data_IF_787956173352
#
_entry.id   IF_787956173352
#
_cell.length_a   1.000
_cell.length_b   1.000
_cell.length_c   1.000
_cell.angle_alpha   90.00
_cell.angle_beta   90.00
_cell.angle_gamma   90.00
#
_symmetry.space_group_name_H-M   'P 1'
#
loop_
_entity.id
_entity.type
_entity.pdbx_description
1 polymer ?
#
# COMPACT_ATOMS: atom_id res chain seq x y z
N UNK A 1 7.53 22.47 -12.08
CA UNK A 1 6.77 21.96 -12.59
C UNK A 1 6.13 20.55 -12.66
N UNK A 2 4.33 20.34 -12.35
CA UNK A 2 3.69 19.57 -12.36
C UNK A 2 3.94 18.33 -12.95
N UNK A 3 4.38 17.36 -11.84
CA UNK A 3 4.78 15.74 -12.64
C UNK A 3 3.57 15.58 -12.46
N UNK A 4 3.21 14.88 -13.38
CA UNK A 4 1.71 14.61 -13.53
C UNK A 4 2.20 12.74 -13.42
N UNK A 5 1.29 12.08 -12.43
CA UNK A 5 0.87 10.54 -12.18
C UNK A 5 0.96 9.75 -13.01
N UNK A 6 2.62 9.12 -13.34
CA UNK A 6 2.66 7.73 -14.23
C UNK A 6 2.64 6.77 -12.87
N UNK A 7 1.39 5.90 -13.81
CA UNK A 7 1.55 4.47 -13.48
C UNK A 7 2.65 3.95 -14.33
N UNK A 8 2.79 2.53 -13.26
CA UNK A 8 3.72 1.74 -13.68
C UNK A 8 3.46 0.96 -14.59
N UNK A 9 3.77 1.00 -16.23
CA UNK A 9 4.08 -0.02 -17.00
C UNK A 9 5.67 -0.22 -17.67
N UNK A 10 5.92 -0.91 -17.11
CA UNK A 10 7.75 -1.48 -17.53
C UNK A 10 7.59 -2.44 -18.47
N UNK A 11 7.55 -1.91 -19.87
CA UNK A 11 8.04 -3.18 -21.02
C UNK A 11 9.24 -2.43 -21.60
N UNK A 12 10.41 -3.75 -21.63
CA UNK A 12 11.56 -3.62 -21.88
C UNK A 12 11.43 -3.79 -23.20
N UNK A 13 12.48 -3.02 -24.27
CA UNK A 13 13.31 -2.56 -24.79
C UNK A 13 14.58 -2.52 -25.02
N UNK A 14 15.42 -3.36 -25.42
CA UNK A 14 16.85 -3.15 -25.58
C UNK A 14 17.16 -2.55 -26.52
N UNK A 15 18.13 -1.39 -27.00
CA UNK A 15 18.45 -1.01 -28.29
C UNK A 15 19.32 -1.12 -29.36
N UNK A 16 18.30 -1.04 -30.63
CA UNK A 16 18.99 -1.51 -31.80
C UNK A 16 20.26 0.05 -32.44
N UNK A 17 21.69 -0.67 -32.59
CA UNK A 17 22.28 -0.16 -33.32
C UNK A 17 22.14 0.62 -34.45
N UNK A 18 22.86 1.69 -34.76
CA UNK A 18 22.69 2.56 -35.76
C UNK A 18 23.70 2.96 -36.83
N UNK A 19 24.55 2.02 -37.47
CA UNK A 19 25.64 2.02 -38.16
C UNK A 19 25.92 3.72 -38.81
N UNK A 20 27.22 3.65 -38.57
CA UNK A 20 27.76 5.11 -39.16
C UNK A 20 27.80 4.39 -40.54
N UNK A 21 27.35 5.55 -41.60
CA UNK A 21 27.50 4.83 -42.95
C UNK A 21 29.00 5.44 -43.27
N UNK A 22 30.00 4.77 -43.85
CA UNK A 22 31.64 5.04 -44.73
C UNK A 22 31.23 5.28 -46.00
N UNK A 23 31.36 5.92 -46.96
CA UNK A 23 31.23 5.99 -48.09
C UNK A 23 32.03 5.85 -48.41
N UNK A 24 32.02 4.60 -49.59
CA UNK A 24 33.51 3.70 -50.16
C UNK A 24 34.11 4.57 -51.32
N UNK A 25 33.84 5.80 -51.74
CA UNK A 25 34.58 6.36 -52.48
C UNK A 25 35.65 7.13 -52.67
N UNK A 26 36.03 7.76 -51.12
CA UNK A 26 36.07 8.93 -50.94
C UNK A 26 38.02 8.92 -51.72
N UNK A 27 37.88 9.38 -52.76
CA UNK A 27 39.59 9.33 -53.07
C UNK A 27 40.39 10.25 -52.75
N UNK A 28 41.56 9.80 -52.09
CA UNK A 28 42.27 10.98 -51.02
C UNK A 28 43.51 11.21 -52.16
N UNK A 29 43.90 12.01 -52.35
CA UNK A 29 45.50 12.69 -52.95
C UNK A 29 46.55 12.44 -52.37
N UNK A 30 47.57 11.87 -52.23
CA UNK A 30 48.58 11.70 -51.59
C UNK A 30 49.25 12.91 -51.39
N UNK A 31 49.48 13.98 -51.92
CA UNK A 31 50.20 15.01 -52.20
C UNK A 31 50.05 16.48 -50.99
N UNK A 32 49.11 16.47 -50.29
CA UNK A 32 48.71 17.01 -49.74
C UNK A 32 48.80 17.25 -48.23
N UNK A 33 49.28 16.24 -47.80
CA UNK A 33 49.18 15.62 -46.53
C UNK A 33 50.43 16.34 -45.57
N UNK A 34 50.35 18.10 -45.29
CA UNK A 34 51.66 18.65 -44.56
C UNK A 34 50.80 19.93 -44.71
N UNK A 35 49.85 19.69 -43.88
CA UNK A 35 49.00 20.90 -42.65
C UNK A 35 48.79 19.87 -41.49
N UNK A 36 49.93 20.08 -40.63
CA UNK A 36 49.65 19.75 -38.74
C UNK A 36 48.09 20.64 -39.05
N UNK A 37 46.98 20.50 -38.90
CA UNK A 37 46.07 20.64 -38.05
C UNK A 37 46.48 20.95 -36.50
N UNK A 38 46.81 21.64 -36.29
CA UNK A 38 46.80 22.44 -34.57
C UNK A 38 45.85 20.87 -33.99
N UNK A 39 46.70 19.69 -32.98
CA UNK A 39 46.07 19.18 -31.90
C UNK A 39 45.38 20.29 -30.55
N UNK A 40 44.55 20.79 -31.41
CA UNK A 40 43.46 21.47 -30.17
C UNK A 40 43.93 20.53 -29.00
N UNK A 41 44.40 20.57 -28.45
CA UNK A 41 44.17 19.17 -27.15
C UNK A 41 42.79 20.13 -26.66
N UNK A 42 41.88 18.77 -26.28
CA UNK A 42 40.93 19.98 -26.05
C UNK A 42 41.04 19.71 -24.68
N UNK A 43 40.37 20.70 -23.95
CA UNK A 43 40.81 20.85 -22.15
C UNK A 43 40.45 19.34 -21.48
N UNK A 44 41.43 19.06 -21.23
CA UNK A 44 41.65 17.63 -20.26
C UNK A 44 39.88 17.76 -19.35
N UNK A 45 39.27 16.85 -19.25
CA UNK A 45 37.79 17.26 -18.98
C UNK A 45 37.82 16.88 -17.29
N UNK A 46 37.29 17.46 -16.83
CA UNK A 46 37.59 17.59 -15.38
C UNK A 46 37.51 17.08 -14.51
N UNK A 47 37.95 15.78 -13.88
CA UNK A 47 37.82 14.83 -13.52
C UNK A 47 37.22 15.28 -11.97
N UNK A 48 36.57 14.72 -11.20
CA UNK A 48 35.78 14.96 -9.73
C UNK A 48 37.27 14.41 -8.98
N UNK A 49 36.98 14.91 -8.19
CA UNK A 49 38.58 15.22 -6.97
C UNK A 49 38.05 13.94 -6.17
N UNK A 50 39.04 12.95 -5.62
CA UNK A 50 38.52 12.08 -4.98
C UNK A 50 37.80 12.58 -3.44
N UNK A 51 37.29 13.57 -2.60
CA UNK A 51 36.70 13.99 -1.99
C UNK A 51 35.36 14.43 -2.84
N UNK A 52 34.97 14.54 -3.50
CA UNK A 52 33.95 14.55 -4.48
C UNK A 52 33.36 13.33 -4.51
N UNK A 53 34.09 11.91 -4.84
CA UNK A 53 33.90 11.33 -5.09
C UNK A 53 33.74 10.24 -3.78
N UNK A 54 34.33 10.55 -2.97
CA UNK A 54 33.94 10.35 -1.61
C UNK A 54 31.82 10.80 -1.33
N UNK A 55 31.87 11.97 -1.19
CA UNK A 55 30.34 12.57 -1.38
C UNK A 55 29.55 11.92 -2.38
N UNK A 56 29.79 11.65 -3.23
CA UNK A 56 28.93 10.72 -4.47
C UNK A 56 28.51 9.49 -4.27
N UNK A 57 29.72 9.12 -3.68
CA UNK A 57 29.69 7.35 -2.91
C UNK A 57 28.79 7.31 -1.76
N UNK A 58 28.89 8.18 -0.92
CA UNK A 58 28.09 7.96 0.33
C UNK A 58 26.47 8.34 -0.07
N UNK A 59 26.85 9.35 -0.72
CA UNK A 59 25.52 9.81 -0.83
C UNK A 59 24.24 8.49 -1.58
N UNK A 60 25.46 7.53 -2.83
CA UNK A 60 24.37 6.53 -3.47
C UNK A 60 24.49 5.46 -2.76
N UNK A 61 25.39 5.07 -1.64
CA UNK A 61 25.01 3.90 -0.37
C UNK A 61 23.68 4.19 -0.18
N UNK A 62 23.34 5.32 0.61
CA UNK A 62 22.52 6.03 1.27
C UNK A 62 21.34 6.08 0.56
N UNK A 63 21.22 6.42 -0.82
CA UNK A 63 20.36 6.09 -1.84
C UNK A 63 19.53 4.65 -2.05
N UNK A 64 20.68 4.10 -1.75
CA UNK A 64 20.30 2.37 -2.42
C UNK A 64 19.87 2.00 -0.71
N UNK A 65 20.17 2.36 0.38
CA UNK A 65 19.54 1.91 1.73
C UNK A 65 18.27 2.71 1.74
N UNK A 66 18.22 3.97 1.47
CA UNK A 66 16.61 4.51 1.39
C UNK A 66 15.84 3.86 0.62
N UNK A 67 15.98 3.59 -0.45
CA UNK A 67 15.19 2.89 -1.63
C UNK A 67 14.95 1.46 -0.79
N UNK A 68 15.56 0.35 -0.58
CA UNK A 68 15.18 -0.68 -0.29
C UNK A 68 14.60 -0.76 1.16
N UNK A 69 14.68 -0.01 2.15
CA UNK A 69 13.82 0.11 3.23
C UNK A 69 12.10 1.04 2.65
N UNK A 70 12.67 2.03 1.83
CA UNK A 70 10.97 2.02 1.09
C UNK A 70 10.07 1.30 0.80
N UNK A 71 11.21 0.35 -0.26
CA UNK A 71 10.16 -1.37 -0.72
C UNK A 71 10.00 -1.90 0.36
N UNK A 72 10.55 -2.04 1.13
CA UNK A 72 9.86 -3.13 2.46
C UNK A 72 8.56 -2.54 3.00
N UNK A 73 8.92 -0.98 3.31
CA UNK A 73 7.37 -0.39 4.05
C UNK A 73 6.81 -0.81 2.70
N UNK A 74 6.92 -0.22 1.45
CA UNK A 74 5.48 -0.12 0.70
C UNK A 74 4.97 -1.76 1.03
N UNK A 75 5.75 -3.05 0.51
CA UNK A 75 4.53 -4.23 1.15
C UNK A 75 4.50 -4.28 2.04
N UNK A 76 4.86 -4.07 3.28
CA UNK A 76 3.98 -3.58 4.57
C UNK A 76 2.83 -2.85 4.31
N UNK A 77 2.65 -1.84 3.59
CA UNK A 77 1.64 -0.72 3.73
C UNK A 77 0.32 -1.50 3.05
N UNK A 78 1.45 -2.41 1.93
CA UNK A 78 0.28 -3.29 0.78
C UNK A 78 -0.84 -4.29 1.31
N UNK A 79 0.18 -5.07 2.18
CA UNK A 79 -0.45 -5.97 3.37
C UNK A 79 -1.13 -5.70 4.15
N UNK A 80 -1.22 -4.43 4.94
CA UNK A 80 -1.66 -3.52 5.75
C UNK A 80 -3.20 -3.00 5.04
N UNK A 81 -2.89 -2.67 3.79
CA UNK A 81 -4.19 -2.46 2.69
C UNK A 81 -5.39 -3.46 2.70
N UNK A 82 -4.63 -4.90 2.76
CA UNK A 82 -5.64 -5.81 2.46
C UNK A 82 -5.77 -6.54 3.37
N UNK A 83 -5.48 -6.11 4.79
CA UNK A 83 -5.89 -6.80 5.84
C UNK A 83 -7.16 -5.56 6.58
N UNK A 84 -7.11 -4.14 5.77
CA UNK A 84 -8.20 -3.01 6.45
C UNK A 84 -9.43 -3.81 5.54
N UNK A 85 -9.32 -3.84 4.06
CA UNK A 85 -9.91 -4.43 3.23
C UNK A 85 -10.72 -5.46 3.21
N UNK A 86 -10.03 -6.37 4.52
CA UNK A 86 -10.63 -7.91 4.95
C UNK A 86 -11.89 -7.39 5.72
N UNK A 87 -11.23 -6.62 6.87
CA UNK A 87 -12.38 -6.26 8.15
C UNK A 87 -13.40 -5.43 7.59
N UNK A 88 -13.13 -4.32 6.57
CA UNK A 88 -14.26 -3.86 6.09
C UNK A 88 -15.07 -4.93 5.68
N UNK A 89 -14.82 -5.93 4.67
CA UNK A 89 -15.78 -6.87 4.16
C UNK A 89 -16.79 -7.64 5.43
N UNK A 90 -15.97 -8.16 6.32
CA UNK A 90 -16.30 -8.68 7.91
C UNK A 90 -17.10 -8.27 8.59
N UNK A 91 -17.16 -6.54 8.63
CA UNK A 91 -17.69 -5.71 9.58
C UNK A 91 -19.35 -5.53 8.36
N UNK A 92 -19.19 -5.39 6.92
CA UNK A 92 -20.42 -4.77 6.21
C UNK A 92 -21.30 -6.30 6.36
N UNK A 93 -20.69 -7.52 6.36
CA UNK A 93 -21.33 -9.25 6.48
C UNK A 93 -22.20 -8.99 8.12
N UNK A 94 -21.25 -8.75 8.77
CA UNK A 94 -21.76 -8.63 10.34
C UNK A 94 -22.60 -7.80 10.77
N UNK A 95 -22.79 -6.34 10.18
CA UNK A 95 -24.05 -5.66 9.81
C UNK A 95 -24.94 -6.07 9.20
N UNK A 96 -25.20 -6.55 8.30
CA UNK A 96 -25.92 -7.43 6.92
C UNK A 96 -26.54 -8.36 8.26
N UNK A 97 -26.24 -9.53 8.86
CA UNK A 97 -26.61 -10.28 9.73
C UNK A 97 -27.20 -9.72 10.77
N UNK A 98 -26.90 -8.64 11.30
CA UNK A 98 -27.27 -7.68 12.20
C UNK A 98 -28.92 -7.27 12.01
N UNK A 99 -28.35 -6.73 10.68
CA UNK A 99 -30.19 -6.27 10.45
C UNK A 99 -30.94 -7.61 9.84
N UNK A 100 -30.60 -7.90 9.49
CA UNK A 100 -31.20 -9.61 9.15
C UNK A 100 -32.11 -10.21 10.37
N UNK A 101 -31.03 -10.25 11.93
CA UNK A 101 -31.61 -10.54 12.71
C UNK A 101 -32.72 -9.85 13.49
N UNK A 102 -32.72 -8.56 13.35
CA UNK A 102 -33.19 -7.42 14.20
C UNK A 102 -34.56 -7.88 13.42
N UNK A 103 -34.81 -8.02 11.78
CA UNK A 103 -36.16 -7.62 11.44
C UNK A 103 -36.86 -9.33 12.05
N UNK A 104 -36.08 -10.10 11.86
CA UNK A 104 -36.69 -11.56 12.61
C UNK A 104 -37.23 -11.46 14.27
N UNK A 105 -36.26 -10.70 15.22
CA UNK A 105 -36.53 -10.47 16.21
C UNK A 105 -37.99 -9.75 16.53
N UNK A 106 -38.07 -8.56 15.33
CA UNK A 106 -39.22 -7.65 15.61
C UNK A 106 -40.84 -8.42 14.69
N UNK A 107 -40.56 -9.76 14.09
CA UNK A 107 -41.56 -10.40 13.46
C UNK A 107 -42.10 -11.68 14.22
N UNK A 108 -40.98 -12.18 15.07
CA UNK A 108 -41.48 -12.95 16.27
C UNK A 108 -41.74 -11.81 17.70
N UNK A 109 -41.60 -11.04 17.47
CA UNK A 109 -41.93 -9.90 18.56
C UNK A 109 -43.43 -10.01 18.03
N UNK A 110 -43.61 -9.36 17.20
CA UNK A 110 -45.45 -9.37 16.58
C UNK A 110 -45.69 -10.43 16.92
N UNK A 111 -45.84 -11.36 16.50
CA UNK A 111 -45.77 -13.27 16.26
C UNK A 111 -46.50 -13.08 17.85
N UNK A 112 -45.28 -13.33 19.08
CA UNK A 112 -45.91 -13.00 20.29
C UNK A 112 -47.03 -12.29 21.09
N UNK A 113 -47.62 -10.92 20.33
CA UNK A 113 -48.24 -10.22 20.68
C UNK A 113 -49.60 -10.90 20.28
N UNK A 114 -50.09 -11.40 19.24
CA UNK A 114 -51.09 -11.66 18.47
C UNK A 114 -51.77 -12.87 19.22
N UNK A 115 -50.20 -13.73 19.50
CA UNK A 115 -50.57 -14.77 20.24
C UNK A 115 -51.22 -14.66 21.84
N UNK A 116 -50.63 -13.16 22.20
CA UNK A 116 -51.07 -13.46 23.57
C UNK A 116 -52.40 -12.29 23.97
N UNK A 117 -52.64 -11.97 22.73
CA UNK A 117 -54.28 -11.32 22.98
C UNK A 117 -55.30 -12.20 22.10
N UNK A 118 -54.46 -13.50 21.00
CA UNK A 118 -55.41 -14.26 21.18
C UNK A 118 -55.90 -15.43 22.35
N UNK A 119 -54.77 -15.74 23.11
CA UNK A 119 -54.73 -16.65 24.36
C UNK A 119 -55.48 -15.79 25.28
N UNK A 120 -55.29 -14.39 26.04
CA UNK A 120 -56.58 -13.86 26.50
C UNK A 120 -57.72 -14.02 25.77
N UNK A 121 -57.88 -13.91 25.14
CA UNK A 121 -59.56 -14.61 24.55
C UNK A 121 -59.99 -15.97 24.51
N UNK A 122 -59.43 -16.79 24.77
CA UNK A 122 -59.68 -18.32 24.38
C UNK A 122 -59.45 -18.76 25.88
N UNK A 123 -58.40 -18.29 26.89
CA UNK A 123 -57.95 -18.85 27.88
C UNK A 123 -59.32 -19.13 29.27
N UNK A 124 -60.25 -18.54 29.10
CA UNK A 124 -61.81 -18.92 29.63
C UNK A 124 -62.74 -19.46 29.27
N UNK A 125 -62.20 -20.25 28.08
CA UNK A 125 -63.27 -21.05 27.01
C UNK A 125 -62.19 -22.70 27.25
N UNK A 126 -61.62 -22.57 27.50
CA UNK A 126 -60.35 -23.83 27.68
C UNK A 126 -60.98 -24.61 29.04
N UNK A 127 -60.43 -26.20 28.89
CA UNK A 127 -60.21 -26.44 30.23
C UNK A 127 -58.74 -26.28 31.32
N UNK A 128 -59.24 -26.19 32.37
CA UNK A 128 -58.20 -26.08 33.25
C UNK A 128 -56.56 -26.73 32.82
N UNK A 129 -56.35 -27.87 32.69
CA UNK A 129 -55.35 -28.64 31.79
C UNK A 129 -54.80 -27.76 30.71
N UNK A 130 -55.79 -27.87 30.27
CA UNK A 130 -55.44 -27.69 28.52
C UNK A 130 -54.81 -26.07 28.56
N UNK A 131 -55.68 -25.17 29.14
CA UNK A 131 -55.28 -23.76 29.88
C UNK A 131 -53.74 -23.09 30.15
N UNK A 132 -53.62 -24.00 31.25
CA UNK A 132 -52.16 -24.06 31.83
C UNK A 132 -51.45 -24.75 31.33
N UNK A 133 -51.71 -25.72 30.13
CA UNK A 133 -50.30 -26.51 28.79
C UNK A 133 -50.10 -25.06 28.15
N UNK A 134 -50.95 -24.75 27.84
CA UNK A 134 -51.06 -23.47 26.16
C UNK A 134 -50.40 -22.37 27.51
N UNK A 135 -50.71 -21.34 28.27
CA UNK A 135 -49.97 -20.77 29.01
C UNK A 135 -48.55 -21.11 29.08
N UNK A 136 -47.97 -22.23 30.17
CA UNK A 136 -46.64 -22.83 29.98
C UNK A 136 -46.06 -22.76 28.39
N UNK A 137 -46.37 -22.88 27.73
CA UNK A 137 -46.43 -23.24 26.14
C UNK A 137 -45.87 -21.69 25.49
N UNK A 138 -47.02 -20.87 25.38
CA UNK A 138 -46.34 -19.21 25.60
C UNK A 138 -45.39 -18.86 26.66
N UNK A 139 -45.52 -18.98 27.59
CA UNK A 139 -43.91 -18.59 28.54
C UNK A 139 -43.13 -19.05 28.03
N UNK A 140 -42.68 -20.29 27.62
CA UNK A 140 -41.06 -20.72 27.12
C UNK A 140 -41.05 -20.28 26.00
N UNK A 141 -41.48 -19.93 24.74
CA UNK A 141 -41.90 -19.28 23.26
C UNK A 141 -41.18 -17.55 23.74
N UNK A 142 -41.69 -16.64 25.05
CA UNK A 142 -41.57 -15.58 25.46
C UNK A 142 -40.39 -15.40 25.80
N UNK A 143 -39.86 -16.41 26.84
CA UNK A 143 -38.26 -16.55 27.28
C UNK A 143 -37.62 -16.60 26.70
N UNK A 144 -37.59 -17.99 25.40
CA UNK A 144 -36.38 -18.00 24.42
C UNK A 144 -36.72 -16.67 23.67
N UNK A 145 -37.30 -15.77 23.40
CA UNK A 145 -37.35 -14.30 22.83
C UNK A 145 -36.62 -13.52 23.28
N UNK A 146 -36.95 -13.02 25.01
CA UNK A 146 -36.31 -12.75 25.52
C UNK A 146 -34.39 -12.88 25.31
N UNK A 147 -34.33 -14.23 25.47
CA UNK A 147 -32.83 -14.36 25.38
C UNK A 147 -32.11 -14.44 23.91
N UNK A 148 -33.27 -14.60 22.84
CA UNK A 148 -32.20 -14.10 21.07
C UNK A 148 -31.97 -12.29 21.56
N UNK A 149 -33.23 -11.91 22.23
CA UNK A 149 -32.77 -9.54 22.18
C UNK A 149 -31.39 -10.24 23.05
N UNK A 150 -31.54 -10.73 24.25
CA UNK A 150 -30.01 -10.65 24.87
C UNK A 150 -28.74 -10.76 24.04
N UNK A 151 -28.18 -12.21 23.63
CA UNK A 151 -27.89 -12.18 22.19
C UNK A 151 -27.65 -11.50 21.19
N UNK A 152 -28.82 -10.88 20.55
CA UNK A 152 -28.29 -9.71 19.60
C UNK A 152 -28.13 -8.58 20.28
N UNK A 153 -28.45 -7.96 21.13
CA UNK A 153 -27.31 -7.27 21.68
C UNK A 153 -26.33 -6.94 22.25
N UNK A 154 -25.67 -7.80 22.70
CA UNK A 154 -24.60 -8.89 22.85
C UNK A 154 -23.61 -8.56 21.33
N UNK A 155 -24.24 -8.92 20.47
CA UNK A 155 -23.74 -9.32 19.05
C UNK A 155 -23.93 -7.57 18.49
N UNK A 156 -24.83 -6.76 18.67
CA UNK A 156 -25.17 -5.04 18.45
C UNK A 156 -23.71 -4.99 19.02
N UNK A 157 -23.31 -4.59 20.13
CA UNK A 157 -22.37 -4.55 21.21
C UNK A 157 -20.93 -4.61 20.73
N UNK A 158 -20.53 -5.58 20.29
CA UNK A 158 -19.49 -6.13 19.60
C UNK A 158 -19.29 -5.63 18.31
N UNK A 159 -20.00 -5.34 17.32
CA UNK A 159 -20.14 -4.94 16.24
C UNK A 159 -19.85 -3.48 16.56
N UNK A 160 -20.74 -2.53 17.18
CA UNK A 160 -20.27 -1.37 17.65
C UNK A 160 -18.61 -0.99 18.13
N UNK A 161 -18.10 -2.22 18.71
CA UNK A 161 -16.90 -1.56 19.23
C UNK A 161 -16.01 -2.52 17.79
N UNK A 162 -16.21 -3.09 17.45
CA UNK A 162 -15.10 -3.49 15.53
C UNK A 162 -15.27 -2.62 15.01
N UNK A 163 -16.61 -1.97 14.70
CA UNK A 163 -16.32 -0.87 13.96
C UNK A 163 -15.83 0.47 14.06
N UNK A 164 -15.94 0.54 15.86
CA UNK A 164 -14.74 1.37 16.17
C UNK A 164 -13.31 1.42 16.25
N UNK A 165 -12.98 0.09 16.26
CA UNK A 165 -11.51 -0.27 15.85
C UNK A 165 -10.89 -0.25 14.86
N UNK A 166 -11.58 -0.39 13.85
CA UNK A 166 -11.43 -0.47 12.59
C UNK A 166 -11.65 1.07 11.78
N UNK A 167 -12.57 2.11 12.67
CA UNK A 167 -11.91 3.49 12.41
C UNK A 167 -10.75 4.08 12.16
N UNK A 168 -10.62 3.58 13.27
CA UNK A 168 -8.90 3.74 14.30
C UNK A 168 -8.25 3.11 13.22
N UNK A 169 -8.17 2.16 12.91
CA UNK A 169 -7.18 1.40 11.99
C UNK A 169 -7.41 1.98 10.58
N UNK A 170 -8.13 2.28 9.95
CA UNK A 170 -8.12 3.33 9.14
C UNK A 170 -7.48 4.71 9.35
N UNK A 171 -7.64 5.19 10.08
CA UNK A 171 -7.22 6.24 10.54
C UNK A 171 -5.50 6.66 10.38
N UNK A 172 -5.34 5.49 11.44
CA UNK A 172 -3.86 4.98 11.13
C UNK A 172 -3.25 4.53 10.32
N UNK A 173 -3.92 3.70 9.07
CA UNK A 173 -3.30 3.36 7.93
C UNK A 173 -2.84 4.77 6.96
N UNK A 174 -4.04 5.08 7.15
CA UNK A 174 -4.16 6.79 5.81
C UNK A 174 -3.00 7.48 6.23
N UNK A 175 -2.80 7.66 7.78
CA UNK A 175 -1.28 8.66 8.26
C UNK A 175 0.09 7.75 8.16
N UNK A 176 0.17 6.83 7.93
CA UNK A 176 0.97 5.66 7.60
C UNK A 176 1.19 5.59 6.01
N UNK A 177 0.63 5.50 5.14
CA UNK A 177 0.46 5.76 3.81
C UNK A 177 0.95 7.08 3.19
N UNK A 178 0.42 8.11 4.13
CA UNK A 178 1.04 9.29 3.69
C UNK A 178 1.87 9.60 3.89
N UNK A 179 2.47 9.55 5.25
CA UNK A 179 3.56 9.84 5.53
C UNK A 179 4.99 8.54 4.66
N UNK A 180 5.01 7.50 3.82
CA UNK A 180 5.29 6.94 3.34
C UNK A 180 5.24 7.02 2.23
N UNK A 181 4.26 8.35 0.89
CA UNK A 181 4.59 8.77 -0.09
C UNK A 181 5.17 9.76 0.21
N UNK A 182 5.16 10.68 1.19
CA UNK A 182 6.06 11.75 1.47
C UNK A 182 7.82 11.64 1.43
N UNK A 183 8.21 10.33 2.17
CA UNK A 183 9.13 9.38 1.85
C UNK A 183 9.72 9.59 1.13
N UNK A 184 8.84 8.74 0.20
CA UNK A 184 9.40 8.14 -1.52
C UNK A 184 9.75 9.30 -2.00
N UNK A 185 8.56 10.60 -1.66
CA UNK A 185 8.58 11.85 -3.13
C UNK A 185 10.28 12.60 -2.69
N UNK A 186 10.52 12.44 -0.83
CA UNK A 186 11.80 13.15 -0.89
C UNK A 186 12.78 12.70 -0.95
N UNK A 187 12.74 10.73 -1.47
CA UNK A 187 13.80 9.72 -1.61
C UNK A 187 14.15 9.99 -3.23
N UNK A 188 13.34 10.39 -4.06
CA UNK A 188 12.71 10.39 -4.99
C UNK A 188 14.05 11.98 -5.59
N UNK A 189 13.52 12.61 -5.15
CA UNK A 189 14.35 14.06 -5.24
C UNK A 189 15.96 13.99 -4.82
N UNK A 190 16.08 13.78 -4.01
CA UNK A 190 17.58 12.89 -3.66
C UNK A 190 18.41 11.95 -4.04
N UNK A 191 17.38 11.22 -4.69
CA UNK A 191 18.15 10.49 -6.06
C UNK A 191 18.29 11.47 -7.31
N UNK A 192 17.06 12.23 -7.42
CA UNK A 192 17.58 13.07 -8.75
C UNK A 192 18.55 14.60 -8.36
N UNK A 193 18.52 14.57 -7.19
CA UNK A 193 19.68 15.77 -6.80
C UNK A 193 21.35 15.20 -7.56
N UNK A 194 21.53 13.75 -6.99
CA UNK A 194 22.71 12.91 -6.65
C UNK A 194 22.79 12.61 -7.95
N UNK A 195 21.66 12.14 -9.25
CA UNK A 195 22.01 12.19 -10.52
C UNK A 195 22.84 13.40 -10.97
N UNK A 196 22.14 14.42 -11.06
CA UNK A 196 22.62 15.62 -11.32
C UNK A 196 23.60 16.13 -10.74
N UNK A 197 24.10 16.22 -9.65
CA UNK A 197 25.51 16.10 -9.02
C UNK A 197 27.00 15.36 -9.33
N UNK A 198 26.36 14.00 -9.79
CA UNK A 198 27.35 12.44 -9.51
C UNK A 198 27.50 11.99 -10.82
N UNK A 199 26.01 11.86 -10.90
CA UNK A 199 26.19 10.51 -11.93
C UNK A 199 26.48 10.08 -13.22
N UNK A 200 26.61 11.08 -14.04
CA UNK A 200 27.63 11.19 -15.21
C UNK A 200 29.05 12.04 -15.41
N UNK A 201 29.77 12.60 -13.87
CA UNK A 201 30.83 13.11 -13.66
C UNK A 201 32.00 12.13 -13.72
N UNK A 202 32.99 11.99 -14.60
CA UNK A 202 34.49 11.34 -14.97
C UNK A 202 34.67 11.76 -13.91
N UNK A 203 35.68 10.50 -13.36
CA UNK A 203 36.22 10.17 -12.20
C UNK A 203 37.35 9.59 -12.43
N UNK A 204 38.66 9.33 -11.65
CA UNK A 204 39.83 8.30 -11.82
C UNK A 204 39.01 7.36 -10.96
N UNK A 205 39.71 5.97 -11.90
CA UNK A 205 39.48 4.58 -11.41
C UNK A 205 40.07 4.58 -10.28
N UNK A 206 41.64 4.73 -10.21
CA UNK A 206 42.53 4.54 -9.19
C UNK A 206 42.05 5.04 -7.52
N UNK A 207 41.03 6.27 -8.16
CA UNK A 207 40.56 6.98 -6.47
C UNK A 207 39.12 6.68 -6.22
N UNK A 208 38.38 6.12 -7.24
CA UNK A 208 37.18 4.98 -6.34
C UNK A 208 37.73 3.87 -6.08
N UNK A 209 38.70 3.21 -6.48
CA UNK A 209 39.07 2.18 -5.54
C UNK A 209 39.20 2.13 -4.18
N UNK A 210 40.58 3.37 -4.03
CA UNK A 210 40.81 3.85 -2.95
C UNK A 210 39.57 4.51 -2.00
N UNK A 211 38.73 5.21 -2.39
CA UNK A 211 37.84 5.55 -1.72
C UNK A 211 36.21 4.34 -1.43
N UNK A 212 36.46 3.00 -2.25
CA UNK A 212 35.16 1.92 -1.95
C UNK A 212 35.85 1.21 -0.96
N UNK A 213 37.12 1.34 -0.96
CA UNK A 213 37.63 0.77 0.46
C UNK A 213 38.06 1.14 1.38
N UNK A 214 37.84 2.40 1.68
CA UNK A 214 37.63 3.55 2.77
C UNK A 214 36.40 3.38 3.02
N UNK A 215 35.72 3.54 2.63
CA UNK A 215 34.01 3.71 3.11
C UNK A 215 33.22 2.51 3.11
N UNK A 216 34.28 0.60 3.20
CA UNK A 216 33.73 -0.82 3.23
C UNK A 216 32.80 -0.94 1.84
N UNK A 217 32.82 -0.25 1.05
CA UNK A 217 31.38 -0.34 -0.25
C UNK A 217 32.35 -1.96 -1.07
N UNK A 218 33.07 -1.91 -1.07
CA UNK A 218 33.98 -3.29 -1.56
C UNK A 218 32.56 -4.08 -2.04
N UNK A 219 32.41 -4.18 -3.38
CA UNK A 219 31.37 -5.14 -3.55
C UNK A 219 31.54 -7.01 -2.95
N UNK A 220 30.18 -7.23 -2.18
CA UNK A 220 30.01 -8.09 -2.12
C UNK A 220 29.60 -9.13 -3.57
#
# INVERSE_FOLDING_TARGET
MKRILLCTLIVAALPALAQVSANPNAKVDPKNNKVSRPVVEKPKQKLMTRDELRACLVRFDKNETDAREIKAAQAADAEERAAVLKLKDELTQAGQGLSSNASEIKAERETLLKDQEGLKAQIAKMERAEAEKVLNDYKARAAAHDARIEAFNKSKNKYDADAKGFETRIEAYNASSKALQARTEAHLDEVDDWKAECSNKPYDEADEIAVRKELGLNKK
#
